data_IF_889676022234
#
_entry.id   IF_889676022234
#
_cell.length_a   1.000
_cell.length_b   1.000
_cell.length_c   1.000
_cell.angle_alpha   90.00
_cell.angle_beta   90.00
_cell.angle_gamma   90.00
#
_symmetry.space_group_name_H-M   'P 1'
#
loop_
_entity.id
_entity.type
_entity.pdbx_description
1 polymer ?
#
# COMPACT_ATOMS: atom_id res chain seq x y z
N UNK A 1 4.14 20.86 -49.08
CA UNK A 1 3.92 21.52 -47.79
C UNK A 1 2.35 20.68 -47.28
N UNK A 2 2.39 19.78 -46.50
CA UNK A 2 0.95 19.37 -45.91
C UNK A 2 0.88 20.13 -44.22
N UNK A 3 -0.10 20.96 -43.78
CA UNK A 3 -0.33 21.48 -42.56
C UNK A 3 -0.92 20.22 -41.42
N UNK A 4 -0.17 20.40 -40.47
CA UNK A 4 -1.01 20.30 -38.89
C UNK A 4 -1.49 18.55 -39.20
N UNK A 5 -0.28 17.63 -38.62
CA UNK A 5 -0.22 16.93 -37.58
C UNK A 5 -0.47 17.31 -36.00
N UNK A 6 -1.21 17.10 -35.79
CA UNK A 6 -1.05 17.55 -34.63
C UNK A 6 -0.87 16.48 -33.62
N UNK A 7 -0.14 16.42 -32.84
CA UNK A 7 0.27 15.11 -32.44
C UNK A 7 -0.86 15.05 -31.00
N UNK A 8 -2.50 15.30 -30.79
CA UNK A 8 -2.64 14.99 -29.62
C UNK A 8 -1.89 13.90 -28.93
N UNK A 9 -1.96 14.51 -27.46
CA UNK A 9 -1.35 13.70 -26.92
C UNK A 9 -2.41 12.93 -26.09
N UNK A 10 -2.88 11.70 -26.10
CA UNK A 10 -3.97 10.70 -26.41
C UNK A 10 -4.01 10.24 -24.80
N UNK A 11 -2.82 10.68 -23.86
CA UNK A 11 -2.62 10.49 -22.61
C UNK A 11 -3.37 11.42 -21.35
N UNK A 12 -3.56 12.58 -21.92
CA UNK A 12 -4.45 13.60 -21.22
C UNK A 12 -5.84 13.38 -20.61
N UNK A 13 -5.87 13.93 -19.30
CA UNK A 13 -7.65 13.72 -18.58
C UNK A 13 -8.69 14.40 -20.06
N UNK A 14 -9.77 13.68 -20.62
CA UNK A 14 -10.70 13.87 -21.38
C UNK A 14 -9.97 13.15 -22.87
N UNK A 15 -9.17 12.55 -23.20
CA UNK A 15 -8.74 11.88 -23.93
C UNK A 15 -9.29 10.56 -23.92
N UNK A 16 -10.06 9.95 -25.28
CA UNK A 16 -10.21 8.67 -25.18
C UNK A 16 -9.72 7.47 -24.30
N UNK A 17 -8.11 7.38 -24.12
CA UNK A 17 -7.27 6.67 -24.15
C UNK A 17 -7.76 6.67 -22.34
N UNK A 18 -7.82 8.19 -21.45
CA UNK A 18 -7.89 8.25 -20.42
C UNK A 18 -9.26 7.32 -20.05
N UNK A 19 -10.13 7.39 -20.48
CA UNK A 19 -11.56 7.09 -20.35
C UNK A 19 -11.58 5.37 -20.55
N UNK A 20 -11.00 5.11 -21.43
CA UNK A 20 -10.92 3.67 -21.46
C UNK A 20 -10.36 2.73 -20.47
N UNK A 21 -8.70 3.66 -19.79
CA UNK A 21 -8.45 3.12 -18.75
C UNK A 21 -9.35 3.44 -17.69
N UNK A 22 -9.90 4.21 -17.86
CA UNK A 22 -11.21 4.58 -16.36
C UNK A 22 -11.71 3.46 -16.19
N UNK A 23 -12.41 2.84 -17.25
CA UNK A 23 -12.91 1.99 -17.08
C UNK A 23 -12.29 0.63 -17.53
N UNK A 24 -11.51 0.48 -17.36
CA UNK A 24 -10.75 -1.30 -17.19
C UNK A 24 -9.11 -0.90 -16.57
N UNK A 25 -9.43 -1.34 -15.24
CA UNK A 25 -8.35 -1.08 -14.54
C UNK A 25 -7.60 -2.50 -14.81
N UNK A 26 -6.27 -2.11 -14.56
CA UNK A 26 -5.22 -2.95 -14.78
C UNK A 26 -5.72 -4.33 -13.62
N UNK A 27 -5.92 -5.87 -13.69
CA UNK A 27 -5.98 -6.45 -12.22
C UNK A 27 -4.71 -6.00 -11.75
N UNK A 28 -4.78 -7.18 -10.61
CA UNK A 28 -3.79 -6.86 -9.91
C UNK A 28 -3.04 -7.71 -9.60
N UNK A 29 -1.40 -7.61 -10.16
CA UNK A 29 -0.51 -8.78 -10.02
C UNK A 29 -0.52 -10.07 -9.18
N UNK A 30 -1.11 -9.90 -8.29
CA UNK A 30 -1.48 -11.43 -7.39
C UNK A 30 -2.65 -11.83 -7.87
N UNK A 31 -3.30 -11.58 -8.84
CA UNK A 31 -4.73 -12.42 -9.09
C UNK A 31 -5.00 -13.12 -10.27
N UNK A 32 -3.13 -12.71 -11.09
CA UNK A 32 -2.50 -13.66 -11.92
C UNK A 32 -1.03 -13.87 -11.88
N UNK A 33 -0.89 -14.63 -9.95
CA UNK A 33 0.24 -15.01 -10.05
C UNK A 33 1.81 -14.61 -10.01
N UNK A 34 1.57 -13.28 -10.72
CA UNK A 34 2.94 -12.36 -10.80
C UNK A 34 3.75 -11.49 -10.09
N UNK A 35 4.85 -11.13 -9.93
CA UNK A 35 5.23 -10.28 -8.99
C UNK A 35 5.06 -9.24 -8.95
N UNK A 36 5.20 -8.48 -7.76
CA UNK A 36 4.86 -7.18 -7.98
C UNK A 36 5.97 -6.81 -8.08
N UNK A 37 5.56 -5.50 -9.16
CA UNK A 37 6.44 -4.58 -10.21
C UNK A 37 7.28 -3.95 -9.38
N UNK A 38 8.00 -3.05 -9.94
CA UNK A 38 9.21 -2.05 -9.32
C UNK A 38 8.26 -0.94 -9.27
N UNK A 39 7.64 -0.38 -10.31
CA UNK A 39 6.95 0.69 -10.53
C UNK A 39 5.25 0.39 -10.26
N UNK A 40 4.37 1.34 -10.44
CA UNK A 40 2.82 0.59 -10.12
C UNK A 40 2.69 2.71 -10.95
N UNK A 41 1.10 2.21 -11.53
CA UNK A 41 0.43 3.30 -11.81
C UNK A 41 -1.03 3.73 -10.89
N UNK A 42 -1.14 4.45 -10.00
CA UNK A 42 -1.78 4.56 -9.37
C UNK A 42 -3.27 5.39 -10.05
N UNK A 43 -4.83 5.20 -9.66
CA UNK A 43 -5.63 5.62 -10.33
C UNK A 43 -5.98 6.61 -10.75
N UNK A 44 -5.14 8.11 -10.61
CA UNK A 44 -4.61 9.43 -11.21
C UNK A 44 -3.60 9.56 -12.40
N UNK A 45 -3.01 8.09 -12.88
CA UNK A 45 -2.03 8.47 -13.36
C UNK A 45 -0.77 8.60 -12.87
N UNK A 46 -0.39 8.51 -11.90
CA UNK A 46 0.88 8.59 -10.93
C UNK A 46 1.81 7.54 -11.09
N UNK A 47 2.60 7.64 -11.23
CA UNK A 47 3.56 6.52 -10.96
C UNK A 47 4.42 6.61 -9.56
N UNK A 48 4.11 5.43 -8.77
CA UNK A 48 4.47 5.05 -7.44
C UNK A 48 5.65 4.33 -7.65
N UNK A 49 6.89 4.63 -6.71
CA UNK A 49 7.50 3.40 -6.57
C UNK A 49 7.74 2.22 -5.07
N UNK A 50 7.75 0.82 -5.67
CA UNK A 50 7.47 -0.35 -4.35
C UNK A 50 8.77 0.30 -3.81
N UNK A 51 8.01 0.73 -2.28
CA UNK A 51 8.85 0.14 -1.25
C UNK A 51 9.76 -0.82 -0.69
N UNK A 52 11.06 -1.00 -0.78
CA UNK A 52 11.76 -1.79 -0.97
C UNK A 52 11.58 -2.84 0.51
N UNK A 53 11.32 -4.17 0.36
CA UNK A 53 11.40 -4.83 1.30
C UNK A 53 12.16 -5.79 2.13
N UNK A 54 12.48 -6.40 3.19
CA UNK A 54 13.81 -7.03 3.28
C UNK A 54 14.01 -8.35 2.71
N UNK A 55 15.06 -9.07 2.33
CA UNK A 55 15.52 -9.92 1.61
C UNK A 55 14.80 -11.25 2.22
N UNK A 56 14.17 -11.48 3.40
CA UNK A 56 13.61 -12.21 4.06
C UNK A 56 12.04 -12.54 4.17
N UNK A 57 11.51 -11.30 3.21
CA UNK A 57 10.30 -11.59 2.35
C UNK A 57 10.04 -11.67 0.87
N UNK A 58 10.34 -12.97 0.65
CA UNK A 58 10.05 -13.08 -0.80
C UNK A 58 8.66 -13.69 -0.97
N UNK A 59 8.45 -13.82 -2.20
CA UNK A 59 6.94 -14.61 -2.60
C UNK A 59 6.45 -15.76 -2.36
N UNK A 60 7.90 -16.58 -2.77
CA UNK A 60 7.78 -18.14 -1.99
C UNK A 60 7.59 -18.02 -0.90
N UNK A 61 8.02 -17.33 0.36
CA UNK A 61 8.32 -17.71 1.53
C UNK A 61 6.67 -17.15 1.82
N UNK A 62 5.91 -16.89 1.41
CA UNK A 62 4.43 -16.50 1.53
C UNK A 62 3.59 -17.96 1.88
N UNK A 63 3.06 -18.10 3.35
CA UNK A 63 2.47 -19.11 3.85
C UNK A 63 0.92 -19.02 3.22
N UNK A 64 0.48 -17.85 2.91
CA UNK A 64 -1.51 -17.60 2.69
C UNK A 64 -1.10 -16.98 0.98
N UNK A 65 -2.39 -16.83 0.38
CA UNK A 65 -2.74 -16.08 -0.26
C UNK A 65 -2.84 -14.56 0.12
N UNK A 66 -2.14 -13.82 -0.42
CA UNK A 66 -2.19 -11.85 0.26
C UNK A 66 -3.30 -11.63 0.24
N UNK A 67 -3.93 -10.63 1.19
CA UNK A 67 -5.00 -9.87 0.85
C UNK A 67 -4.69 -8.75 -0.09
N UNK A 68 -5.54 -8.78 -1.30
CA UNK A 68 -5.65 -7.36 -1.81
C UNK A 68 -6.81 -5.89 -1.30
N UNK A 69 -6.04 -4.90 -1.76
CA UNK A 69 -6.85 -3.71 -1.66
C UNK A 69 -7.05 -3.22 -2.86
N UNK A 70 -8.50 -2.42 -3.34
CA UNK A 70 -8.67 -1.80 -4.29
C UNK A 70 -9.50 -0.83 -4.26
N UNK A 71 -10.12 0.16 -4.77
CA UNK A 71 -11.26 1.15 -5.01
C UNK A 71 -11.52 1.40 -6.21
N UNK A 72 -13.06 0.89 -6.34
CA UNK A 72 -13.40 1.06 -7.78
C UNK A 72 -12.65 0.65 -8.75
N UNK A 73 -12.32 -1.16 -8.38
CA UNK A 73 -11.60 -1.73 -8.91
C UNK A 73 -10.17 -1.70 -9.47
N UNK A 74 -9.61 -0.13 -9.12
CA UNK A 74 -8.67 0.23 -9.04
C UNK A 74 -7.60 -0.38 -7.85
N UNK A 75 -6.68 -1.49 -8.45
CA UNK A 75 -5.70 -2.06 -7.57
C UNK A 75 -5.14 -0.91 -6.49
N UNK A 76 -4.52 -0.56 -5.28
CA UNK A 76 -4.20 0.06 -4.71
C UNK A 76 -5.21 1.17 -4.16
N UNK A 77 -4.87 1.64 -2.46
CA UNK A 77 -5.46 2.28 -1.68
C UNK A 77 -4.51 3.97 -1.55
N UNK A 78 -4.65 4.85 -1.13
CA UNK A 78 -3.92 5.82 -0.97
C UNK A 78 -4.10 5.72 0.87
N UNK A 79 -3.07 5.81 1.45
CA UNK A 79 -3.02 5.81 2.73
C UNK A 79 -4.25 7.16 3.53
N UNK A 80 -3.95 8.01 3.26
CA UNK A 80 -4.21 9.79 3.40
C UNK A 80 -6.21 9.22 3.41
N UNK A 81 -6.60 8.86 1.90
CA UNK A 81 -7.61 8.05 1.53
C UNK A 81 -8.42 7.12 2.71
N UNK A 82 -7.88 6.52 2.94
CA UNK A 82 -8.24 4.91 3.89
C UNK A 82 -8.47 5.85 5.09
N UNK A 83 -7.58 6.89 5.54
CA UNK A 83 -7.90 7.74 6.86
C UNK A 83 -9.01 8.43 7.18
N UNK A 84 -9.23 9.02 5.86
CA UNK A 84 -10.35 9.62 5.13
C UNK A 84 -11.83 9.26 5.11
N UNK A 85 -11.86 7.78 5.42
CA UNK A 85 -12.73 7.07 5.23
C UNK A 85 -13.08 6.53 3.95
N UNK A 86 -12.22 6.15 3.07
CA UNK A 86 -12.37 5.72 1.83
C UNK A 86 -12.95 3.56 2.28
N UNK A 87 -13.70 3.82 1.19
CA UNK A 87 -14.32 2.56 1.43
C UNK A 87 -13.89 1.68 0.16
N UNK A 88 -12.86 0.60 0.79
CA UNK A 88 -12.04 -0.45 -0.44
C UNK A 88 -13.53 -1.48 -0.65
N UNK A 89 -13.15 -1.64 -1.79
CA UNK A 89 -13.99 -2.76 -2.47
C UNK A 89 -13.98 -3.90 -1.75
N UNK A 90 -15.29 -4.82 -1.98
CA UNK A 90 -15.33 -6.06 -0.68
C UNK A 90 -15.50 -5.64 0.98
N UNK A 91 -15.77 -4.17 0.87
CA UNK A 91 -15.51 -3.98 2.57
C UNK A 91 -15.59 -4.75 3.50
N UNK A 92 -16.57 -5.37 4.13
CA UNK A 92 -17.52 -6.40 4.99
C UNK A 92 -16.66 -8.12 4.74
N UNK A 93 -15.62 -8.43 3.97
CA UNK A 93 -14.94 -9.35 3.69
C UNK A 93 -13.89 -9.92 4.69
N UNK A 94 -14.64 -11.13 5.37
CA UNK A 94 -13.59 -11.61 6.79
C UNK A 94 -12.53 -12.10 6.74
N UNK A 95 -11.49 -11.19 6.52
CA UNK A 95 -10.53 -12.01 6.31
C UNK A 95 -9.71 -12.87 7.21
N UNK A 96 -9.35 -12.91 8.19
CA UNK A 96 -8.90 -13.15 9.31
C UNK A 96 -9.41 -14.49 9.37
N UNK A 97 -10.54 -14.52 9.33
CA UNK A 97 -12.03 -15.71 10.04
C UNK A 97 -11.59 -17.19 9.58
N UNK A 98 -11.47 -17.25 8.47
CA UNK A 98 -10.64 -18.80 8.19
C UNK A 98 -9.70 -19.39 8.92
N UNK A 99 -8.53 -18.72 9.67
CA UNK A 99 -7.81 -18.98 10.20
C UNK A 99 -7.70 -18.88 11.76
N UNK A 100 -9.00 -18.84 12.61
CA UNK A 100 -9.44 -18.99 13.36
C UNK A 100 -8.03 -18.09 14.93
N UNK A 101 -7.37 -17.15 14.42
CA UNK A 101 -6.15 -16.80 15.38
C UNK A 101 -7.28 -15.61 16.02
N UNK A 102 -7.07 -14.95 17.34
CA UNK A 102 -7.67 -13.80 18.08
C UNK A 102 -6.79 -12.83 17.93
N UNK A 103 -5.61 -13.03 17.88
CA UNK A 103 -4.64 -11.73 17.46
C UNK A 103 -3.41 -11.84 16.46
N UNK A 104 -3.01 -10.88 15.53
CA UNK A 104 -2.10 -11.43 14.31
C UNK A 104 -0.99 -10.06 14.92
N UNK A 105 -0.21 -9.95 13.94
CA UNK A 105 1.28 -8.66 13.88
C UNK A 105 0.83 -8.28 12.54
N UNK A 106 0.86 -7.01 12.60
CA UNK A 106 1.56 -6.27 11.14
C UNK A 106 2.87 -5.48 11.39
N UNK A 107 3.62 -5.46 10.55
CA UNK A 107 5.10 -4.81 10.67
C UNK A 107 5.39 -4.17 9.07
N UNK A 108 5.53 -3.14 9.19
CA UNK A 108 6.11 -2.10 8.24
C UNK A 108 7.44 -2.05 8.17
N UNK A 109 8.23 -2.42 7.39
CA UNK A 109 9.72 -2.53 7.04
C UNK A 109 9.76 -1.18 6.29
N UNK A 110 10.40 -0.08 6.49
CA UNK A 110 10.49 1.11 5.94
C UNK A 110 12.00 1.20 5.71
N UNK A 111 12.22 1.62 4.63
CA UNK A 111 13.92 2.02 4.09
C UNK A 111 14.40 2.83 4.96
N UNK A 112 15.75 2.65 5.51
CA UNK A 112 16.23 3.86 5.87
C UNK A 112 16.25 3.92 7.56
N UNK A 113 15.27 3.61 8.21
CA UNK A 113 14.84 3.07 9.63
C UNK A 113 15.00 1.74 10.02
N UNK A 114 16.05 1.96 11.10
CA UNK A 114 16.24 0.76 11.96
C UNK A 114 14.80 0.73 13.01
N UNK A 115 14.18 -0.39 12.89
CA UNK A 115 13.52 -0.59 14.45
C UNK A 115 14.17 -0.76 15.80
N UNK A 116 13.78 0.29 16.22
CA UNK A 116 13.89 0.53 18.23
C UNK A 116 13.41 -0.41 19.04
N UNK A 117 13.90 -0.96 19.59
CA UNK A 117 13.61 -2.10 20.35
C UNK A 117 12.48 -1.80 21.28
N UNK A 118 12.83 -0.49 21.79
CA UNK A 118 11.52 0.23 23.35
C UNK A 118 10.16 0.35 22.64
N UNK A 119 10.29 1.19 21.35
CA UNK A 119 9.06 1.50 20.61
C UNK A 119 9.45 1.44 19.50
N UNK A 120 9.25 0.08 18.77
CA UNK A 120 8.97 -0.06 17.46
C UNK A 120 7.58 0.32 16.83
N UNK A 121 7.79 1.70 16.55
CA UNK A 121 6.29 2.33 15.85
C UNK A 121 6.18 1.87 14.24
N UNK A 122 7.12 0.61 13.58
CA UNK A 122 7.13 -0.02 12.71
C UNK A 122 6.15 -1.51 12.73
N UNK A 123 5.79 -1.47 14.36
CA UNK A 123 5.34 -3.12 14.55
C UNK A 123 4.27 -2.60 15.21
N UNK A 124 2.69 -3.20 14.89
CA UNK A 124 1.50 -3.30 16.11
C UNK A 124 1.17 -4.71 15.75
N UNK A 125 0.77 -5.51 17.12
CA UNK A 125 -0.22 -6.41 17.29
C UNK A 125 -1.08 -6.22 17.25
N UNK A 126 -2.17 -6.34 16.85
CA UNK A 126 -3.36 -5.92 16.80
C UNK A 126 -4.76 -7.30 16.94
N UNK A 127 -6.00 -7.51 17.63
CA UNK A 127 -7.15 -8.22 17.43
C UNK A 127 -7.30 -8.21 16.12
N UNK A 128 -7.72 -9.89 15.90
CA UNK A 128 -8.52 -10.15 14.21
C UNK A 128 -9.66 -9.79 14.58
N UNK A 129 -10.58 -9.27 15.34
CA UNK A 129 -11.95 -9.13 15.74
C UNK A 129 -11.89 -7.58 16.42
N UNK A 130 -13.02 -6.95 15.92
CA UNK A 130 -13.57 -6.06 16.16
C UNK A 130 -14.56 -5.64 16.97
N UNK A 131 -14.43 -4.52 17.72
CA UNK A 131 -15.71 -4.51 18.87
C UNK A 131 -16.54 -5.43 19.72
N UNK A 132 -14.96 -6.37 20.14
CA UNK A 132 -15.64 -7.84 21.13
C UNK A 132 -15.57 -8.71 20.84
N UNK A 133 -16.73 -8.95 19.66
CA UNK A 133 -16.62 -10.00 18.53
C UNK A 133 -17.18 -10.45 17.07
N UNK A 134 -16.87 -9.12 16.51
CA UNK A 134 -16.68 -9.02 14.87
C UNK A 134 -15.64 -9.42 14.65
N UNK A 135 -15.75 -10.50 13.27
CA UNK A 135 -14.14 -10.71 12.82
C UNK A 135 -13.86 -9.34 12.10
N UNK A 136 -12.42 -9.35 11.62
CA UNK A 136 -11.74 -7.89 10.90
C UNK A 136 -12.38 -8.03 9.74
N UNK A 137 -12.74 -6.92 9.12
CA UNK A 137 -13.09 -7.08 7.64
C UNK A 137 -11.99 -5.97 7.06
N UNK A 138 -12.04 -7.01 5.78
CA UNK A 138 -10.98 -6.01 4.85
C UNK A 138 -10.91 -4.47 5.05
N UNK A 139 -11.83 -3.58 5.03
CA UNK A 139 -11.62 -2.24 5.55
C UNK A 139 -11.10 -2.12 6.90
N UNK A 140 -11.38 -2.78 7.92
CA UNK A 140 -10.78 -3.23 9.16
C UNK A 140 -9.43 -2.99 9.04
N UNK A 141 -8.50 -4.28 8.29
CA UNK A 141 -7.32 -4.02 8.02
C UNK A 141 -6.77 -3.04 7.21
N UNK A 142 -7.02 -2.98 6.32
CA UNK A 142 -6.90 -1.99 5.33
C UNK A 142 -6.75 -0.50 6.58
N UNK A 143 -7.28 0.02 7.15
CA UNK A 143 -7.50 1.11 8.31
C UNK A 143 -6.31 0.89 9.25
N UNK A 144 -6.35 -0.62 10.21
CA UNK A 144 -4.95 -1.02 10.95
C UNK A 144 -3.96 -0.64 9.90
N UNK A 145 -3.53 -1.10 8.78
CA UNK A 145 -2.47 -0.63 8.31
C UNK A 145 -2.20 0.61 8.10
N UNK A 146 -3.22 1.82 7.15
CA UNK A 146 -3.39 3.06 7.35
C UNK A 146 -2.63 3.74 8.62
N UNK A 147 -3.27 3.55 9.46
CA UNK A 147 -2.64 4.18 10.76
C UNK A 147 -1.58 3.69 11.27
N UNK A 148 -0.87 2.52 11.42
CA UNK A 148 0.52 1.91 11.82
C UNK A 148 1.61 2.76 10.64
N UNK A 149 1.16 3.36 9.15
CA UNK A 149 1.42 4.19 8.70
C UNK A 149 2.06 5.48 8.74
N UNK A 150 1.13 6.05 9.22
CA UNK A 150 0.95 6.89 10.23
C UNK A 150 0.98 7.44 11.31
N UNK A 151 1.32 6.29 12.05
CA UNK A 151 1.97 6.26 13.30
C UNK A 151 3.48 6.38 12.97
N UNK A 152 4.42 5.93 12.38
CA UNK A 152 5.33 5.59 11.99
C UNK A 152 5.84 6.88 11.14
N UNK A 153 4.79 7.98 10.37
CA UNK A 153 5.56 8.90 9.81
C UNK A 153 5.68 9.91 11.05
N UNK A 154 4.14 9.84 12.07
CA UNK A 154 4.37 10.45 12.82
C UNK A 154 5.81 10.70 14.11
N UNK A 155 6.27 9.25 14.21
CA UNK A 155 7.56 9.06 14.93
C UNK A 155 8.57 9.17 14.49
N UNK A 156 9.02 9.32 12.79
CA UNK A 156 9.92 9.31 12.14
C UNK A 156 10.39 10.43 11.38
N UNK A 157 9.33 11.55 11.07
CA UNK A 157 9.19 13.08 10.54
C UNK A 157 10.16 13.81 11.00
N UNK A 158 10.72 13.97 11.95
CA UNK A 158 11.75 14.46 12.39
C UNK A 158 13.44 13.82 12.31
N UNK A 159 13.16 12.67 12.78
CA UNK A 159 14.40 11.71 12.38
C UNK A 159 15.01 11.61 11.03
N UNK A 160 16.76 11.43 11.87
CA UNK A 160 17.14 11.04 10.40
C UNK A 160 17.40 10.01 9.92
N UNK A 161 17.38 9.52 8.83
CA UNK A 161 17.59 8.26 7.83
C UNK A 161 18.90 7.67 7.34
N UNK A 162 18.99 6.82 7.55
CA UNK A 162 20.43 6.12 7.45
C UNK A 162 21.11 6.84 5.60
N UNK A 163 22.19 6.94 5.70
CA UNK A 163 23.14 7.58 4.20
C UNK A 163 22.32 6.32 3.30
N UNK A 164 22.06 7.20 2.41
CA UNK A 164 21.34 6.84 0.49
C UNK A 164 20.10 6.05 0.46
N UNK A 165 19.63 6.32 1.40
CA UNK A 165 17.92 6.44 1.74
C UNK A 165 16.81 7.55 2.03
N UNK A 166 17.63 8.34 1.35
CA UNK A 166 17.48 10.37 1.97
C UNK A 166 15.87 9.96 0.84
N UNK A 167 16.08 9.37 -0.35
CA UNK A 167 14.26 9.84 -0.98
C UNK A 167 12.87 9.41 -0.26
N UNK A 168 13.60 8.41 0.54
CA UNK A 168 12.52 7.52 1.31
C UNK A 168 12.06 8.10 2.96
N UNK A 169 13.09 9.21 3.50
CA UNK A 169 12.84 9.95 4.48
C UNK A 169 10.95 10.24 4.86
N UNK A 170 10.75 10.01 5.84
CA UNK A 170 9.49 10.87 6.19
C UNK A 170 9.81 12.26 6.47
N UNK A 171 9.28 12.99 6.14
CA UNK A 171 9.41 14.63 5.68
C UNK A 171 8.51 15.38 5.01
N UNK A 172 7.96 16.36 5.30
CA UNK A 172 7.46 17.60 4.53
C UNK A 172 7.56 17.37 3.19
N UNK A 173 8.37 17.25 2.86
CA UNK A 173 9.17 17.39 1.49
C UNK A 173 9.46 16.35 0.91
N UNK A 174 9.66 14.82 1.45
CA UNK A 174 9.72 13.81 1.03
C UNK A 174 8.77 12.68 0.94
N UNK A 175 8.60 11.79 1.47
CA UNK A 175 7.49 10.51 1.95
C UNK A 175 6.66 11.51 2.99
N UNK A 176 5.12 11.65 2.77
CA UNK A 176 3.76 11.77 3.16
C UNK A 176 3.64 10.78 3.12
N UNK A 177 2.33 10.79 3.64
CA UNK A 177 1.11 9.42 3.95
C UNK A 177 0.38 9.66 2.85
N UNK A 178 -0.04 10.93 2.23
CA UNK A 178 -0.88 11.26 1.19
C UNK A 178 -0.18 10.29 -0.42
N UNK A 179 1.17 10.22 0.09
CA UNK A 179 1.67 9.58 -1.39
C UNK A 179 1.91 8.19 -0.86
N UNK A 180 0.99 7.53 -0.54
CA UNK A 180 1.65 6.14 0.00
C UNK A 180 0.28 5.35 -0.21
N UNK A 181 0.67 4.06 -1.64
CA UNK A 181 -0.44 3.45 -1.60
C UNK A 181 -0.18 2.15 -1.27
N UNK A 182 -1.40 1.27 -0.51
CA UNK A 182 -1.59 -0.35 0.28
C UNK A 182 -2.62 -0.79 -1.22
N UNK A 183 -1.13 -1.69 -1.72
CA UNK A 183 -1.84 -2.63 -2.27
C UNK A 183 -2.02 -3.81 -1.63
N UNK A 184 -1.02 -4.59 -1.07
CA UNK A 184 -2.19 -6.13 -0.65
C UNK A 184 -1.03 -6.13 1.18
N UNK A 185 -1.28 -7.02 1.68
CA UNK A 185 -0.83 -7.44 2.43
C UNK A 185 -0.25 -9.24 2.61
N UNK A 186 1.00 -9.50 3.00
CA UNK A 186 0.90 -10.93 2.97
C UNK A 186 1.46 -11.80 4.30
N UNK A 187 1.57 -12.25 4.41
CA UNK A 187 1.87 -12.98 5.93
C UNK A 187 2.71 -14.24 5.44
N UNK A 188 4.05 -13.93 6.31
CA UNK A 188 5.15 -14.47 6.60
C UNK A 188 5.64 -14.46 8.05
N UNK A 189 5.71 -15.78 8.10
CA UNK A 189 6.32 -15.96 9.74
C UNK A 189 5.90 -15.43 11.13
N UNK A 190 4.50 -15.88 10.82
CA UNK A 190 3.59 -15.34 11.75
C UNK A 190 3.45 -13.39 12.04
N UNK A 191 3.95 -12.71 10.80
CA UNK A 191 4.07 -11.76 10.60
C UNK A 191 2.89 -11.29 9.25
N UNK A 192 2.33 -10.18 9.07
CA UNK A 192 1.86 -9.29 7.75
C UNK A 192 2.75 -8.42 7.69
N UNK A 193 2.98 -8.43 6.65
CA UNK A 193 3.70 -7.36 5.91
C UNK A 193 3.21 -6.82 5.09
N UNK A 194 2.66 -5.12 5.06
CA UNK A 194 1.82 -4.64 3.40
C UNK A 194 2.94 -4.27 2.52
N UNK A 195 2.48 -4.54 1.30
CA UNK A 195 2.91 -4.19 -0.03
C UNK A 195 2.51 -2.84 -0.47
N UNK A 196 3.19 -1.78 -0.12
CA UNK A 196 3.54 -0.53 -0.30
C UNK A 196 4.12 0.51 -1.37
N UNK A 197 3.81 1.20 -2.18
CA UNK A 197 4.27 2.29 -3.35
C UNK A 197 4.28 3.69 -2.82
N UNK A 198 5.46 4.44 -3.03
CA UNK A 198 5.48 5.66 -2.94
C UNK A 198 5.34 6.38 -4.16
N UNK A 199 4.15 7.52 -4.60
CA UNK A 199 4.09 8.37 -5.50
C UNK A 199 5.30 9.89 -5.85
N UNK A 200 5.45 10.21 -6.58
CA UNK A 200 6.14 11.43 -6.78
C UNK A 200 7.05 11.49 -5.95
N UNK A 201 8.57 10.66 -6.01
CA UNK A 201 9.74 10.83 -5.28
C UNK A 201 10.80 11.37 -6.78
N UNK A 202 10.28 12.66 -7.31
CA UNK A 202 11.30 13.44 -7.89
C UNK A 202 11.44 14.59 -7.08
#
# INVERSE_FOLDING_TARGET
MQPNQMIVNAGGAGSPGYYAWQANPAPHPLTIGAEMPPYWRASDGKIAKRVLRLREFTPAQQSFPGIHFSVRNWCGVNVSDILKQTVVDCPTDVVFAHHGWRTTTLALNWPGYVPNRSSDASRRRFSTYMNGNLPMTRQGFARVIAELIQDLYNCAKNKPVARGWEDWAFSKNKVHPSKVYILSAHYYRNVWVPELYVADME
#
